data_IF_085831606846
#
_entry.id   IF_085831606846
#
_cell.length_a   1.000
_cell.length_b   1.000
_cell.length_c   1.000
_cell.angle_alpha   90.00
_cell.angle_beta   90.00
_cell.angle_gamma   90.00
#
_symmetry.space_group_name_H-M   'P 1'
#
loop_
_entity.id
_entity.type
_entity.pdbx_description
1 polymer ?
#
# COMPACT_ATOMS: atom_id res chain seq x y z
N UNK A 1 -6.76 -20.06 -14.46
CA UNK A 1 -7.21 -19.69 -12.76
C UNK A 1 -6.50 -18.37 -12.03
N UNK A 2 -5.39 -18.32 -12.58
CA UNK A 2 -4.34 -17.31 -11.91
C UNK A 2 -4.99 -15.73 -12.09
N UNK A 3 -5.66 -15.46 -13.05
CA UNK A 3 -6.85 -13.96 -12.85
C UNK A 3 -7.61 -14.32 -11.67
N UNK A 4 -7.78 -15.13 -11.23
CA UNK A 4 -9.05 -14.88 -10.04
C UNK A 4 -7.80 -14.95 -8.99
N UNK A 5 -7.22 -15.69 -8.92
CA UNK A 5 -6.75 -15.55 -7.69
C UNK A 5 -5.97 -14.35 -6.95
N UNK A 6 -5.39 -13.64 -8.28
CA UNK A 6 -4.85 -12.29 -8.56
C UNK A 6 -6.06 -11.38 -7.84
N UNK A 7 -7.33 -11.53 -8.61
CA UNK A 7 -8.34 -10.23 -8.57
C UNK A 7 -8.93 -10.31 -6.56
N UNK A 8 -8.70 -11.49 -6.34
CA UNK A 8 -9.25 -11.79 -4.93
C UNK A 8 -8.24 -11.61 -4.10
N UNK A 9 -7.15 -11.66 -4.15
CA UNK A 9 -5.44 -11.08 -3.56
C UNK A 9 -5.69 -9.78 -3.47
N UNK A 10 -5.89 -8.78 -4.74
CA UNK A 10 -6.26 -7.76 -4.57
C UNK A 10 -7.68 -7.14 -4.05
N UNK A 11 -8.49 -7.70 -3.95
CA UNK A 11 -9.20 -7.26 -2.85
C UNK A 11 -9.78 -7.77 -1.53
N UNK A 12 -9.22 -8.83 -1.12
CA UNK A 12 -9.09 -9.61 0.20
C UNK A 12 -7.82 -9.78 0.45
N UNK A 13 -6.96 -8.91 0.06
CA UNK A 13 -5.27 -9.06 0.70
C UNK A 13 -5.15 -9.36 2.35
N UNK A 14 -4.84 -10.58 2.43
CA UNK A 14 -3.94 -11.41 3.86
C UNK A 14 -4.39 -10.17 4.92
N UNK A 15 -3.43 -8.99 4.11
CA UNK A 15 -2.60 -8.24 5.25
C UNK A 15 -2.53 -6.57 4.47
N UNK A 16 -3.86 -6.15 5.17
CA UNK A 16 -4.20 -4.67 5.21
C UNK A 16 -3.48 -3.80 4.66
N UNK A 17 -1.98 -3.52 5.37
CA UNK A 17 -0.66 -2.76 5.24
C UNK A 17 0.41 -3.39 5.76
N UNK A 18 1.63 -2.81 5.08
CA UNK A 18 2.87 -3.13 5.88
C UNK A 18 3.85 -1.94 6.35
N UNK A 19 4.52 -2.42 6.74
CA UNK A 19 5.27 -1.56 8.34
C UNK A 19 6.59 -1.72 7.70
N UNK A 20 7.62 -0.83 8.23
CA UNK A 20 8.78 -0.73 7.88
C UNK A 20 9.85 0.33 9.06
N UNK A 21 11.05 -0.27 9.66
CA UNK A 21 11.33 0.79 11.07
C UNK A 21 12.80 1.24 10.45
N UNK A 22 12.70 2.72 9.97
CA UNK A 22 14.13 3.56 9.69
C UNK A 22 14.96 3.36 10.54
N UNK A 23 15.80 1.99 10.12
CA UNK A 23 17.22 1.56 10.82
C UNK A 23 18.32 2.98 10.73
N UNK A 24 18.15 3.09 9.41
CA UNK A 24 19.22 4.25 9.34
C UNK A 24 18.58 5.50 9.21
N UNK A 25 18.77 7.09 9.33
CA UNK A 25 18.42 8.25 9.08
C UNK A 25 18.13 8.78 7.22
N UNK A 26 17.26 8.71 7.08
CA UNK A 26 16.86 8.74 5.54
C UNK A 26 16.97 10.16 5.26
N UNK A 27 17.19 10.22 4.12
CA UNK A 27 17.20 11.68 3.24
C UNK A 27 16.62 11.50 2.18
N UNK A 28 15.39 12.26 1.60
CA UNK A 28 14.69 11.88 0.23
C UNK A 28 15.31 13.23 -0.52
N UNK A 29 16.11 12.88 -1.27
CA UNK A 29 16.94 14.26 -2.11
C UNK A 29 15.92 14.93 -2.85
N UNK A 30 14.59 14.11 -3.09
CA UNK A 30 13.55 15.37 -4.39
C UNK A 30 12.89 16.18 -3.52
N UNK A 31 11.99 15.18 -2.36
CA UNK A 31 11.15 15.91 -1.28
C UNK A 31 11.89 16.83 -0.23
N UNK A 32 12.98 16.50 -0.37
CA UNK A 32 13.42 16.78 1.11
C UNK A 32 13.05 16.80 2.49
N UNK A 33 12.31 15.22 1.99
CA UNK A 33 11.82 14.84 3.19
C UNK A 33 12.92 13.97 4.14
N UNK A 34 13.22 14.41 5.96
CA UNK A 34 13.79 13.96 6.65
C UNK A 34 12.72 12.23 7.61
N UNK A 35 13.25 11.44 7.56
CA UNK A 35 12.95 10.22 8.02
C UNK A 35 14.00 9.97 9.32
N UNK A 36 13.83 10.17 10.57
CA UNK A 36 14.18 10.19 11.45
C UNK A 36 14.78 8.52 11.87
N UNK A 37 16.46 8.18 12.32
CA UNK A 37 16.05 6.71 13.16
C UNK A 37 15.22 6.23 13.60
N UNK A 38 14.50 4.92 13.46
CA UNK A 38 13.29 4.67 14.79
C UNK A 38 11.78 4.92 14.20
N UNK A 39 11.72 5.73 13.24
CA UNK A 39 10.77 6.19 12.49
C UNK A 39 9.78 4.97 12.02
N UNK A 40 8.46 4.85 11.67
CA UNK A 40 7.73 3.72 10.84
C UNK A 40 7.49 4.45 9.77
N UNK A 41 7.35 3.35 8.82
CA UNK A 41 6.89 3.88 7.30
C UNK A 41 5.85 2.73 7.12
N UNK A 42 4.70 3.03 6.95
CA UNK A 42 3.58 2.43 6.62
C UNK A 42 2.96 2.35 5.12
N UNK A 43 2.62 1.41 4.59
CA UNK A 43 2.17 1.29 3.33
C UNK A 43 1.14 0.51 3.17
N UNK A 44 -0.01 1.41 2.83
CA UNK A 44 -1.68 0.68 2.79
C UNK A 44 -1.93 -0.07 1.90
N UNK A 45 -1.63 -1.56 1.66
CA UNK A 45 -1.88 -2.06 0.56
C UNK A 45 -3.38 -2.16 0.04
N UNK A 46 -4.00 -2.42 1.68
CA UNK A 46 -5.98 -2.47 0.86
C UNK A 46 -6.43 -1.00 -0.10
N UNK A 47 -6.13 0.42 0.97
CA UNK A 47 -6.10 1.52 0.00
C UNK A 47 -5.79 1.57 -0.87
N UNK A 48 -4.58 0.98 -1.50
CA UNK A 48 -3.73 1.17 -2.62
C UNK A 48 -4.23 -0.34 -3.66
N UNK A 49 -4.87 -1.01 -3.45
CA UNK A 49 -5.66 -2.16 -4.34
C UNK A 49 -6.93 -1.12 -4.48
N UNK A 50 -7.40 -0.97 -3.83
CA UNK A 50 -9.00 -0.58 -3.95
C UNK A 50 -9.07 1.22 -4.58
N UNK A 51 -8.37 1.75 -4.90
CA UNK A 51 -7.62 3.15 -5.10
C UNK A 51 -8.62 3.55 -6.71
N UNK A 52 -9.37 4.09 -7.08
CA UNK A 52 -10.13 4.53 -8.26
C UNK A 52 -8.80 4.64 -9.17
N UNK A 53 -8.50 5.15 -8.78
CA UNK A 53 -7.01 5.84 -9.73
C UNK A 53 -6.70 4.47 -10.64
N UNK A 54 -5.61 3.44 -9.53
CA UNK A 54 -5.47 2.36 -10.52
C UNK A 54 -6.55 1.18 -10.34
N UNK A 55 -7.52 1.07 -9.91
CA UNK A 55 -8.22 0.03 -10.47
C UNK A 55 -9.52 0.88 -10.49
N UNK A 56 -10.84 0.60 -11.72
CA UNK A 56 -11.87 1.33 -12.22
C UNK A 56 -13.03 0.42 -11.57
N UNK A 57 -13.64 0.79 -10.19
CA UNK A 57 -14.56 -0.09 -9.51
C UNK A 57 -15.75 -0.02 -9.79
N UNK A 58 -16.40 -0.63 -10.42
CA UNK A 58 -18.26 -0.92 -9.97
C UNK A 58 -18.48 -1.67 -8.81
N UNK A 59 -18.97 -0.60 -7.88
CA UNK A 59 -19.54 -1.15 -6.25
C UNK A 59 -21.40 -1.33 -7.08
N UNK A 60 -21.07 -2.48 -7.42
CA UNK A 60 -22.34 -3.00 -7.25
C UNK A 60 -22.85 -3.43 -6.06
N UNK A 61 -23.51 -2.68 -5.75
CA UNK A 61 -24.80 -2.49 -4.30
C UNK A 61 -25.63 -3.73 -4.48
N UNK A 62 -25.88 -4.75 -3.93
CA UNK A 62 -26.58 -5.20 -3.71
C UNK A 62 -27.82 -5.22 -2.92
#
# INVERSE_FOLDING_TARGET
>A
MDMFVCELLRKFPPVGRIERICVIEYHEPESGLKVPRRSYAFAPIQAIHNDPQYYEYQRNST
#
